data_IF_661155422986
#
_entry.id   IF_661155422986
#
_cell.length_a   1.000
_cell.length_b   1.000
_cell.length_c   1.000
_cell.angle_alpha   90.00
_cell.angle_beta   90.00
_cell.angle_gamma   90.00
#
_symmetry.space_group_name_H-M   'P 1'
#
loop_
_entity.id
_entity.type
_entity.pdbx_description
1 polymer ?
#
# COMPACT_ATOMS: atom_id res chain seq x y z
N UNK A 1 -19.82 15.21 -23.71
CA UNK A 1 -19.04 14.12 -22.77
C UNK A 1 -17.85 13.98 -22.46
N UNK A 2 -17.43 13.79 -21.04
CA UNK A 2 -16.26 14.04 -20.43
C UNK A 2 -15.36 12.90 -20.94
N UNK A 3 -14.54 12.95 -21.30
CA UNK A 3 -13.28 12.78 -22.13
C UNK A 3 -12.25 11.90 -20.92
N UNK A 4 -12.16 10.41 -21.51
CA UNK A 4 -10.91 9.79 -20.40
C UNK A 4 -10.32 9.41 -21.71
N UNK A 5 -8.80 9.57 -20.61
CA UNK A 5 -7.36 9.13 -21.32
C UNK A 5 -6.26 8.23 -20.52
N UNK A 6 -6.51 7.10 -20.72
CA UNK A 6 -5.69 5.96 -20.40
C UNK A 6 -4.48 6.25 -20.40
N UNK A 7 -3.76 5.90 -19.52
CA UNK A 7 -2.03 5.78 -19.63
C UNK A 7 -1.75 4.05 -18.91
N UNK A 8 -0.52 3.89 -20.05
CA UNK A 8 -0.01 2.21 -19.37
C UNK A 8 1.26 3.12 -19.11
N UNK A 9 2.16 2.91 -18.33
CA UNK A 9 3.05 3.48 -17.90
C UNK A 9 4.48 2.10 -17.91
N UNK A 10 5.74 2.61 -17.64
CA UNK A 10 6.85 1.86 -17.59
C UNK A 10 7.70 2.66 -16.99
N UNK A 11 9.08 1.98 -16.41
CA UNK A 11 10.01 2.52 -16.26
C UNK A 11 9.98 3.65 -17.16
N UNK A 12 10.71 3.65 -18.52
CA UNK A 12 11.44 4.83 -19.32
C UNK A 12 10.05 5.10 -19.89
N UNK A 13 9.01 4.44 -20.18
CA UNK A 13 8.31 4.68 -21.51
C UNK A 13 6.88 4.95 -20.73
N UNK A 14 5.75 5.56 -21.58
CA UNK A 14 4.37 5.03 -21.60
C UNK A 14 3.58 5.23 -22.73
N UNK A 15 2.50 4.47 -22.92
CA UNK A 15 1.72 5.06 -23.78
C UNK A 15 0.12 5.34 -23.22
N UNK A 16 -0.38 6.00 -24.34
CA UNK A 16 -1.72 6.52 -24.01
C UNK A 16 -2.80 5.99 -24.95
N UNK A 17 -3.59 6.27 -24.71
CA UNK A 17 -5.39 6.08 -25.62
C UNK A 17 -5.93 6.85 -24.60
N UNK A 18 -7.60 7.32 -26.02
CA UNK A 18 -8.35 7.94 -25.65
C UNK A 18 -9.59 7.23 -26.74
N UNK A 19 -10.75 6.90 -25.86
CA UNK A 19 -11.63 6.86 -26.61
C UNK A 19 -12.46 7.35 -26.66
N UNK A 20 -12.96 7.85 -28.38
CA UNK A 20 -13.59 8.76 -29.07
C UNK A 20 -14.98 8.77 -29.43
N UNK A 21 -15.89 8.89 -29.83
CA UNK A 21 -17.48 9.21 -29.74
C UNK A 21 -17.67 8.22 -30.54
N UNK A 22 -16.97 8.09 -31.82
CA UNK A 22 -17.04 7.02 -33.03
C UNK A 22 -16.61 5.46 -32.85
N UNK A 23 -16.45 5.38 -31.23
CA UNK A 23 -15.95 3.84 -30.65
C UNK A 23 -14.25 3.58 -31.06
N UNK A 24 -13.95 4.79 -32.00
CA UNK A 24 -12.40 4.21 -31.95
C UNK A 24 -11.52 4.49 -30.99
N UNK A 25 -10.19 3.80 -31.01
CA UNK A 25 -9.06 4.99 -30.02
C UNK A 25 -7.99 5.64 -31.00
N UNK A 26 -7.79 6.61 -30.12
CA UNK A 26 -6.75 7.50 -30.55
C UNK A 26 -5.64 7.61 -29.31
N UNK A 27 -4.56 7.08 -30.38
CA UNK A 27 -3.60 6.34 -29.17
C UNK A 27 -2.07 7.49 -29.26
N UNK A 28 -1.77 7.31 -28.58
CA UNK A 28 0.33 7.95 -29.13
C UNK A 28 1.00 6.77 -28.10
N UNK A 29 2.36 6.47 -28.47
CA UNK A 29 2.67 5.16 -27.85
C UNK A 29 4.32 6.02 -27.91
N UNK A 30 5.05 5.19 -26.56
CA UNK A 30 6.31 5.07 -26.54
C UNK A 30 6.64 6.80 -25.89
N UNK A 31 5.90 7.25 -25.88
CA UNK A 31 6.35 9.08 -24.99
C UNK A 31 7.76 8.59 -23.62
N UNK A 32 8.90 9.03 -23.67
CA UNK A 32 9.57 8.92 -22.44
C UNK A 32 8.76 8.97 -20.86
N UNK A 33 9.21 8.44 -19.81
CA UNK A 33 9.06 8.55 -18.48
C UNK A 33 9.77 10.24 -17.79
N UNK A 34 9.67 11.01 -18.84
CA UNK A 34 10.69 12.04 -17.90
C UNK A 34 9.91 13.13 -18.49
N UNK A 35 10.46 15.30 -17.89
CA UNK A 35 9.90 16.11 -18.51
C UNK A 35 9.21 16.09 -19.87
N UNK A 36 10.29 16.07 -20.83
CA UNK A 36 10.06 16.07 -22.18
C UNK A 36 8.87 15.12 -22.78
N UNK A 37 8.60 13.78 -22.18
CA UNK A 37 7.68 12.88 -22.58
C UNK A 37 6.19 13.76 -21.51
N UNK A 38 6.66 14.85 -20.61
CA UNK A 38 5.18 14.74 -19.96
C UNK A 38 4.74 16.47 -20.68
N UNK A 39 5.88 17.16 -21.54
CA UNK A 39 5.18 17.72 -22.01
C UNK A 39 4.60 17.77 -23.36
N UNK A 40 5.15 16.23 -23.81
CA UNK A 40 4.50 15.62 -25.09
C UNK A 40 3.42 15.16 -24.88
N UNK A 41 2.95 14.83 -23.88
CA UNK A 41 1.85 14.54 -23.56
C UNK A 41 0.52 15.76 -23.33
N UNK A 42 1.11 16.57 -22.88
CA UNK A 42 0.39 17.90 -22.70
C UNK A 42 0.17 18.41 -23.70
N UNK A 43 0.84 18.83 -24.51
CA UNK A 43 0.60 19.05 -25.70
C UNK A 43 -0.36 18.12 -26.58
N UNK A 44 -0.35 16.96 -26.59
CA UNK A 44 -0.89 15.93 -27.40
C UNK A 44 -2.60 15.63 -26.63
N UNK A 45 -2.63 15.87 -25.53
CA UNK A 45 -4.12 16.65 -24.56
C UNK A 45 -4.82 17.72 -24.60
N UNK A 46 -3.79 19.01 -25.22
CA UNK A 46 -4.47 19.86 -25.64
C UNK A 46 -5.63 19.96 -26.71
N UNK A 47 -4.92 19.32 -27.67
CA UNK A 47 -5.55 18.69 -28.91
C UNK A 47 -6.37 17.68 -29.18
N UNK A 48 -6.61 16.75 -28.24
CA UNK A 48 -7.14 15.96 -28.32
C UNK A 48 -8.35 15.29 -27.01
N UNK A 49 -8.44 16.19 -26.14
CA UNK A 49 -9.06 15.90 -24.67
C UNK A 49 -9.39 17.02 -24.21
N UNK A 50 -10.15 16.93 -23.88
CA UNK A 50 -11.44 17.94 -23.04
C UNK A 50 -10.35 18.61 -21.59
N UNK A 51 -10.94 19.80 -21.57
CA UNK A 51 -9.99 20.40 -20.46
C UNK A 51 -10.47 19.59 -18.99
N UNK A 52 -11.75 19.26 -18.76
CA UNK A 52 -12.24 18.52 -17.78
C UNK A 52 -11.90 16.93 -18.40
N UNK A 53 -11.57 16.36 -18.60
CA UNK A 53 -11.03 15.00 -18.96
C UNK A 53 -10.28 14.40 -18.10
N UNK A 54 -10.93 13.52 -17.91
CA UNK A 54 -10.48 12.19 -16.90
C UNK A 54 -8.75 11.23 -16.78
N UNK A 55 -7.65 11.72 -16.35
CA UNK A 55 -6.13 10.89 -16.86
C UNK A 55 -6.18 10.01 -15.88
N UNK A 56 -6.62 8.72 -16.34
CA UNK A 56 -6.68 7.02 -16.01
C UNK A 56 -4.92 6.66 -16.18
N UNK A 57 -4.80 5.90 -15.13
CA UNK A 57 -3.61 5.17 -14.85
C UNK A 57 -2.99 3.96 -13.63
N UNK A 58 -2.51 3.10 -14.32
CA UNK A 58 -2.05 1.98 -13.29
C UNK A 58 -1.58 2.00 -11.98
N UNK A 59 -1.47 1.89 -11.09
CA UNK A 59 -0.37 2.44 -10.33
C UNK A 59 0.79 1.18 -10.09
N UNK A 60 1.98 1.31 -11.38
CA UNK A 60 3.19 0.53 -11.68
C UNK A 60 4.07 0.61 -10.98
N UNK A 61 4.05 0.13 -9.86
CA UNK A 61 5.65 0.68 -8.82
C UNK A 61 5.46 2.44 -8.25
N UNK A 62 6.44 2.75 -8.68
CA UNK A 62 6.82 4.32 -8.26
C UNK A 62 7.00 4.66 -9.81
N UNK A 63 6.55 4.41 -10.83
CA UNK A 63 6.80 4.82 -11.82
C UNK A 63 5.48 5.60 -12.43
N UNK A 64 4.84 5.84 -11.66
CA UNK A 64 3.49 6.72 -12.21
C UNK A 64 3.54 7.86 -11.12
N UNK A 65 4.05 7.99 -10.41
CA UNK A 65 4.44 9.39 -9.26
C UNK A 65 4.81 10.63 -9.93
N UNK A 66 5.95 10.40 -10.47
CA UNK A 66 6.22 11.68 -11.28
C UNK A 66 5.23 12.50 -12.08
N UNK A 67 4.59 11.47 -13.20
CA UNK A 67 3.74 11.48 -13.94
C UNK A 67 2.68 12.15 -13.61
N UNK A 68 1.73 11.51 -12.73
CA UNK A 68 0.84 11.92 -11.58
C UNK A 68 0.93 13.29 -11.15
N UNK A 69 2.33 13.29 -10.59
CA UNK A 69 2.39 14.37 -9.59
C UNK A 69 2.30 15.84 -10.64
N UNK A 70 3.09 15.44 -12.14
CA UNK A 70 3.12 16.40 -13.47
C UNK A 70 1.64 16.66 -13.55
N UNK A 71 1.02 16.02 -14.11
CA UNK A 71 -0.51 16.55 -14.61
C UNK A 71 -1.45 17.04 -13.50
N UNK A 72 -1.69 16.61 -11.86
CA UNK A 72 -1.68 17.29 -10.54
C UNK A 72 -0.96 18.53 -10.64
N UNK A 73 -0.02 19.40 -10.90
CA UNK A 73 0.35 19.87 -10.63
C UNK A 73 -0.01 21.90 -11.69
N UNK A 74 -0.43 20.69 -12.82
CA UNK A 74 -0.73 21.22 -14.51
C UNK A 74 -2.73 21.43 -14.20
N UNK A 75 -3.48 20.84 -13.28
CA UNK A 75 -4.58 21.16 -13.32
C UNK A 75 -5.05 20.34 -13.70
N UNK A 76 -4.87 18.99 -13.95
CA UNK A 76 -5.53 17.80 -14.23
C UNK A 76 -6.34 17.23 -13.87
N UNK A 77 -7.61 16.13 -14.21
CA UNK A 77 -7.96 15.73 -13.09
C UNK A 77 -7.53 13.78 -13.25
N UNK A 78 -6.41 13.39 -12.54
CA UNK A 78 -5.77 12.38 -12.31
C UNK A 78 -6.47 11.28 -11.62
N UNK A 79 -7.17 9.98 -11.88
CA UNK A 79 -6.91 8.42 -11.03
C UNK A 79 -6.06 7.94 -11.41
N UNK A 80 -5.11 7.44 -10.23
CA UNK A 80 -4.34 6.00 -10.16
C UNK A 80 -5.55 4.92 -9.58
N UNK A 81 -5.62 3.76 -10.40
CA UNK A 81 -6.26 2.73 -10.64
C UNK A 81 -4.78 1.20 -9.86
N UNK A 82 -5.62 0.89 -8.95
CA UNK A 82 -5.23 -0.23 -8.70
C UNK A 82 -4.72 -1.36 -9.38
N UNK A 83 -3.92 -1.79 -9.65
CA UNK A 83 -3.71 -2.88 -10.69
C UNK A 83 -4.71 -4.17 -10.67
N UNK A 84 -4.93 -4.47 -9.48
CA UNK A 84 -5.93 -5.47 -9.45
C UNK A 84 -7.70 -5.48 -9.96
N UNK A 85 -7.36 -4.20 -9.96
CA UNK A 85 -9.01 -3.76 -10.87
C UNK A 85 -8.79 -3.59 -12.28
N UNK A 86 -8.04 -3.47 -12.89
CA UNK A 86 -7.98 -3.42 -14.04
C UNK A 86 -7.18 -4.83 -14.57
N UNK A 87 -6.80 -5.76 -13.79
CA UNK A 87 -6.56 -7.53 -14.29
C UNK A 87 -7.78 -7.86 -14.19
N UNK A 88 -8.81 -7.68 -13.41
CA UNK A 88 -9.83 -8.17 -13.30
C UNK A 88 -10.79 -7.72 -14.31
N UNK A 89 -10.87 -6.75 -14.69
CA UNK A 89 -11.52 -5.76 -15.40
C UNK A 89 -11.25 -6.49 -17.18
N UNK A 90 -10.18 -6.98 -17.79
CA UNK A 90 -9.27 -7.16 -18.55
C UNK A 90 -9.68 -8.70 -18.63
N UNK A 91 -10.02 -9.69 -17.83
CA UNK A 91 -10.48 -11.24 -17.37
C UNK A 91 -11.84 -11.16 -17.77
N UNK A 92 -12.45 -10.09 -17.75
CA UNK A 92 -14.26 -9.86 -17.72
C UNK A 92 -14.35 -9.85 -19.15
N UNK A 93 -13.52 -9.22 -19.97
CA UNK A 93 -13.67 -8.42 -21.59
C UNK A 93 -13.10 -9.84 -22.12
N UNK A 94 -12.52 -11.10 -21.78
CA UNK A 94 -11.96 -12.11 -22.24
C UNK A 94 -10.71 -11.94 -22.99
N UNK A 95 -9.91 -10.90 -22.75
CA UNK A 95 -8.97 -9.82 -23.72
C UNK A 95 -7.78 -11.48 -23.98
N UNK A 96 -7.19 -11.69 -25.12
CA UNK A 96 -6.12 -12.29 -24.92
C UNK A 96 -4.96 -12.09 -25.38
N UNK A 97 -5.03 -10.70 -25.88
CA UNK A 97 -3.65 -10.19 -26.76
C UNK A 97 -3.03 -9.18 -25.25
N UNK A 98 -2.40 -9.16 -25.11
CA UNK A 98 -1.44 -8.21 -24.11
C UNK A 98 -0.50 -7.23 -24.60
N UNK A 99 -0.41 -6.31 -25.17
CA UNK A 99 0.66 -5.15 -25.30
C UNK A 99 0.76 -3.60 -24.84
N UNK A 100 1.20 -2.97 -24.81
CA UNK A 100 1.52 -1.60 -24.06
C UNK A 100 -0.34 -0.95 -24.39
N UNK A 101 -0.09 -1.06 -25.88
CA UNK A 101 -1.02 -0.02 -26.78
C UNK A 101 -2.16 -0.90 -26.09
N UNK A 102 -2.83 -2.18 -25.73
CA UNK A 102 -3.75 -2.52 -25.48
C UNK A 102 -3.90 -2.29 -24.46
N UNK A 103 -2.95 -2.47 -23.13
CA UNK A 103 -3.17 -2.18 -22.11
C UNK A 103 -3.99 -0.71 -21.92
N UNK A 104 -3.22 0.04 -22.25
CA UNK A 104 -3.73 1.88 -22.49
C UNK A 104 -4.67 1.93 -23.07
N UNK A 105 -5.20 1.16 -23.78
CA UNK A 105 -6.62 1.25 -24.76
C UNK A 105 -7.74 0.34 -23.12
N UNK A 106 -7.47 0.03 -22.35
CA UNK A 106 -7.87 -1.28 -21.75
C UNK A 106 -8.34 0.02 -20.36
N UNK A 107 -7.48 0.82 -20.04
CA UNK A 107 -7.01 1.29 -18.99
C UNK A 107 -7.81 2.46 -19.32
N UNK A 108 -8.51 2.98 -20.59
CA UNK A 108 -9.08 4.53 -21.06
C UNK A 108 -10.58 3.70 -20.74
N UNK A 109 -11.33 2.37 -20.83
CA UNK A 109 -12.28 2.19 -21.39
C UNK A 109 -12.70 1.64 -19.92
N UNK A 110 -11.73 1.28 -19.12
CA UNK A 110 -12.35 1.00 -17.77
C UNK A 110 -12.37 2.23 -16.93
N UNK A 111 -11.66 3.51 -17.02
CA UNK A 111 -12.21 4.91 -16.56
C UNK A 111 -13.28 5.50 -17.15
N UNK A 112 -13.62 5.13 -18.46
CA UNK A 112 -14.74 5.62 -18.64
C UNK A 112 -15.95 5.34 -18.47
N UNK A 113 -16.07 3.71 -18.39
CA UNK A 113 -17.40 2.69 -18.32
C UNK A 113 -17.57 3.21 -16.25
N UNK A 114 -16.43 3.40 -15.84
CA UNK A 114 -16.55 3.55 -14.11
C UNK A 114 -16.01 5.00 -14.02
N UNK A 115 -16.50 5.59 -14.46
CA UNK A 115 -16.04 7.38 -14.05
C UNK A 115 -16.53 7.35 -13.01
N UNK A 116 -18.13 7.05 -12.47
CA UNK A 116 -18.63 7.49 -11.45
C UNK A 116 -17.79 7.24 -10.20
N UNK A 117 -17.07 6.21 -10.44
CA UNK A 117 -16.31 5.61 -9.52
C UNK A 117 -14.42 6.24 -9.01
N UNK A 118 -14.35 7.07 -10.34
CA UNK A 118 -13.07 7.21 -10.32
C UNK A 118 -12.63 8.56 -9.02
N UNK A 119 -11.84 8.28 -8.55
CA UNK A 119 -11.19 9.13 -7.04
C UNK A 119 -10.11 10.08 -7.87
N UNK A 120 -10.00 11.09 -7.42
CA UNK A 120 -9.04 12.40 -7.53
C UNK A 120 -8.13 12.08 -7.02
N UNK A 121 -6.72 11.54 -7.55
CA UNK A 121 -5.25 11.30 -6.85
C UNK A 121 -4.93 13.12 -6.45
N UNK A 122 -4.11 12.98 -5.61
CA UNK A 122 -3.66 13.97 -4.75
C UNK A 122 -2.06 13.22 -4.66
N UNK A 123 -1.10 14.05 -4.34
CA UNK A 123 0.51 13.88 -4.38
C UNK A 123 0.09 13.34 -2.58
N UNK A 124 0.84 12.69 -1.85
CA UNK A 124 0.98 12.51 -0.83
C UNK A 124 2.42 13.57 -0.02
N UNK A 125 1.62 14.36 1.11
CA UNK A 125 2.66 15.26 1.85
C UNK A 125 4.21 15.09 1.60
N UNK A 126 4.94 15.68 1.20
CA UNK A 126 6.87 15.45 1.00
C UNK A 126 7.03 14.67 2.46
N UNK A 127 6.80 15.06 3.56
CA UNK A 127 6.92 14.30 4.83
C UNK A 127 6.49 12.97 4.78
N UNK A 128 5.06 12.61 4.64
CA UNK A 128 4.72 11.65 4.77
C UNK A 128 5.41 10.43 3.74
N UNK A 129 5.96 10.72 2.31
CA UNK A 129 6.70 10.15 1.42
C UNK A 129 8.46 9.82 1.73
N UNK A 130 8.75 10.84 2.24
CA UNK A 130 10.11 10.47 3.31
C UNK A 130 9.97 9.42 4.60
N UNK A 131 8.96 9.67 5.17
CA UNK A 131 8.89 8.87 6.23
C UNK A 131 8.76 7.20 5.57
N UNK A 132 7.73 6.90 4.72
CA UNK A 132 7.92 5.82 4.14
C UNK A 132 8.64 5.67 3.45
N UNK A 133 9.61 5.95 2.59
CA UNK A 133 11.03 5.71 2.07
C UNK A 133 11.61 5.29 3.12
N UNK A 134 11.88 5.98 4.16
CA UNK A 134 12.76 5.42 5.40
C UNK A 134 12.10 4.04 5.99
N UNK A 135 10.92 4.01 6.32
CA UNK A 135 10.60 2.81 6.61
C UNK A 135 10.80 1.79 5.71
N UNK A 136 10.74 1.84 4.51
CA UNK A 136 10.99 0.65 3.51
C UNK A 136 12.32 0.90 3.68
N UNK A 137 13.53 1.39 3.06
CA UNK A 137 15.04 1.15 3.36
C UNK A 137 15.43 0.49 4.49
N UNK A 138 14.57 0.82 6.06
CA UNK A 138 14.49 -0.16 7.39
C UNK A 138 14.22 -1.74 7.14
N UNK A 139 13.25 -1.92 6.23
CA UNK A 139 12.85 -3.00 6.13
C UNK A 139 13.92 -3.46 5.14
N UNK A 140 14.16 -3.18 4.04
CA UNK A 140 15.17 -3.70 3.63
C UNK A 140 16.45 -3.99 3.97
N UNK A 141 16.74 -3.29 4.62
CA UNK A 141 18.43 -3.32 5.68
C UNK A 141 18.49 -4.72 6.91
N UNK A 142 16.87 -4.97 7.11
CA UNK A 142 16.54 -5.86 7.94
C UNK A 142 16.40 -7.19 7.20
N UNK A 143 16.14 -7.55 6.17
CA UNK A 143 16.23 -8.61 5.15
C UNK A 143 17.27 -8.91 4.75
N UNK A 144 18.49 -8.10 4.07
CA UNK A 144 19.76 -8.10 4.12
C UNK A 144 20.14 -8.27 5.02
N UNK A 145 20.29 -8.23 6.52
CA UNK A 145 20.65 -8.15 7.76
C UNK A 145 20.10 -10.41 8.22
N UNK A 146 19.55 -10.06 7.70
CA UNK A 146 18.82 -11.42 7.97
C UNK A 146 19.57 -12.68 7.18
N UNK A 147 19.14 -12.09 5.93
CA UNK A 147 19.83 -12.50 4.78
C UNK A 147 21.30 -13.24 4.86
N UNK A 148 22.17 -12.35 5.72
CA UNK A 148 23.74 -12.62 5.80
C UNK A 148 23.97 -13.11 7.13
N UNK A 149 22.52 -13.33 7.83
CA UNK A 149 22.94 -13.75 8.99
C UNK A 149 22.83 -15.55 9.00
N UNK A 150 21.62 -15.69 8.14
CA UNK A 150 20.98 -17.03 7.71
C UNK A 150 22.64 -18.09 6.84
N UNK A 151 23.25 -17.09 6.13
CA UNK A 151 24.40 -17.56 5.49
C UNK A 151 26.04 -17.91 6.30
N UNK A 152 25.61 -16.95 7.44
CA UNK A 152 26.79 -17.23 8.42
C UNK A 152 26.56 -18.50 9.01
N UNK A 153 25.77 -19.37 9.13
CA UNK A 153 25.70 -20.42 10.02
C UNK A 153 25.99 -21.69 8.85
N UNK A 154 25.91 -21.46 7.80
CA UNK A 154 26.40 -22.31 6.83
C UNK A 154 27.75 -22.05 5.99
N UNK A 155 28.40 -21.05 6.44
CA UNK A 155 29.64 -20.51 5.39
C UNK A 155 31.23 -20.81 6.08
N UNK A 156 31.93 -21.21 5.38
CA UNK A 156 33.48 -21.91 5.27
C UNK A 156 34.53 -20.56 6.24
N UNK A 157 35.00 -21.67 7.23
CA UNK A 157 35.60 -20.36 8.12
C UNK A 157 36.45 -19.48 7.44
N UNK A 158 37.18 -19.46 6.31
CA UNK A 158 37.77 -18.78 5.65
C UNK A 158 36.86 -17.24 5.08
N UNK A 159 35.40 -17.71 4.98
CA UNK A 159 35.23 -16.26 4.46
C UNK A 159 34.00 -15.88 5.60
N UNK A 160 34.07 -16.47 6.85
CA UNK A 160 33.17 -15.91 8.21
C UNK A 160 33.70 -13.92 8.14
N UNK A 161 34.87 -14.24 8.30
CA UNK A 161 35.04 -12.32 8.19
C UNK A 161 34.80 -11.75 7.54
N UNK A 162 34.47 -11.86 6.63
CA UNK A 162 33.74 -10.99 5.45
C UNK A 162 32.35 -10.75 5.59
N UNK A 163 31.79 -11.73 5.71
CA UNK A 163 30.22 -12.15 6.50
C UNK A 163 29.97 -11.22 7.46
N UNK A 164 30.73 -10.90 8.54
CA UNK A 164 30.63 -10.13 10.15
C UNK A 164 31.05 -8.75 9.92
N UNK A 165 32.38 -8.75 8.62
CA UNK A 165 31.83 -6.96 8.43
C UNK A 165 31.07 -6.26 7.31
N UNK A 166 30.21 -7.37 6.90
CA UNK A 166 28.91 -6.65 6.17
C UNK A 166 28.13 -6.47 7.61
N UNK A 167 27.65 -7.80 8.00
CA UNK A 167 27.08 -7.64 9.29
C UNK A 167 27.23 -6.53 9.97
N UNK A 168 27.82 -6.07 10.66
CA UNK A 168 28.59 -5.08 11.30
C UNK A 168 28.15 -3.35 10.90
N UNK A 169 28.42 -3.17 9.66
CA UNK A 169 28.38 -2.32 8.47
C UNK A 169 26.40 -2.31 8.42
N UNK A 170 25.78 -3.48 8.28
CA UNK A 170 24.22 -3.56 8.22
C UNK A 170 23.85 -2.99 9.55
N UNK A 171 24.27 -3.45 10.56
CA UNK A 171 23.60 -3.11 11.74
C UNK A 171 24.21 -1.16 11.88
N UNK A 172 24.97 -1.12 11.68
CA UNK A 172 25.06 0.72 11.59
C UNK A 172 24.11 1.64 10.97
N UNK A 173 24.05 1.41 9.62
CA UNK A 173 22.63 1.52 9.01
C UNK A 173 21.85 1.60 9.30
N UNK A 174 21.29 -0.14 9.80
CA UNK A 174 19.93 -0.13 10.30
C UNK A 174 19.76 1.15 11.74
N UNK A 175 20.77 1.21 12.45
CA UNK A 175 20.90 2.16 13.75
C UNK A 175 20.65 3.72 13.66
N UNK A 176 21.26 3.84 12.02
CA UNK A 176 21.28 5.61 11.46
C UNK A 176 19.72 5.31 11.23
N UNK A 177 19.48 4.53 10.34
CA UNK A 177 18.35 4.61 9.55
C UNK A 177 16.99 4.81 10.69
N UNK A 178 16.77 4.18 11.68
CA UNK A 178 16.03 4.14 12.53
C UNK A 178 16.21 5.54 13.71
N UNK A 179 17.04 6.41 13.97
CA UNK A 179 17.65 7.50 14.48
C UNK A 179 16.77 8.38 13.44
N UNK A 180 17.07 7.99 11.97
CA UNK A 180 16.49 9.38 10.84
C UNK A 180 15.30 9.11 11.13
N UNK A 181 14.36 8.23 11.26
CA UNK A 181 12.72 7.91 11.16
C UNK A 181 12.46 8.69 12.71
N UNK A 182 13.18 8.63 13.61
CA UNK A 182 12.51 9.10 15.33
C UNK A 182 12.90 10.24 14.94
N UNK A 183 14.00 10.91 14.49
CA UNK A 183 14.09 12.49 14.29
C UNK A 183 12.92 12.78 13.03
N UNK A 184 12.62 12.36 11.90
CA UNK A 184 11.89 12.59 11.10
C UNK A 184 10.48 13.01 11.95
N UNK A 185 9.32 12.08 12.46
CA UNK A 185 8.41 12.02 12.98
C UNK A 185 8.71 13.37 14.04
N UNK A 186 9.66 13.27 15.17
CA UNK A 186 9.67 14.28 16.23
C UNK A 186 9.75 15.50 15.83
N UNK A 187 10.14 15.95 14.02
CA UNK A 187 10.07 17.29 14.24
C UNK A 187 8.98 17.72 13.48
N UNK A 188 7.80 16.40 12.90
CA UNK A 188 6.95 17.01 12.16
C UNK A 188 5.62 16.47 13.27
N UNK A 189 4.94 17.79 13.77
CA UNK A 189 4.05 18.07 14.87
C UNK A 189 3.12 17.19 14.75
N UNK A 190 2.68 16.66 13.46
CA UNK A 190 1.37 16.17 13.45
C UNK A 190 1.71 14.41 13.10
N UNK A 191 2.83 14.29 12.69
CA UNK A 191 3.65 12.49 12.82
C UNK A 191 3.70 12.15 14.11
N UNK A 192 4.29 13.09 15.03
CA UNK A 192 4.71 12.78 16.14
C UNK A 192 3.18 12.47 17.13
N UNK A 193 2.24 13.55 16.63
CA UNK A 193 0.95 13.56 17.62
C UNK A 193 -0.01 11.71 17.26
N UNK A 194 0.52 12.02 15.88
CA UNK A 194 -0.50 10.30 15.47
C UNK A 194 0.66 8.83 16.14
N UNK A 195 1.84 9.10 16.37
CA UNK A 195 2.81 8.47 17.01
C UNK A 195 2.34 8.37 17.99
N UNK A 196 2.22 9.34 19.01
CA UNK A 196 1.61 8.99 20.61
C UNK A 196 0.11 8.47 20.56
N UNK A 197 -0.52 8.47 19.74
CA UNK A 197 -1.71 7.69 19.95
C UNK A 197 -1.56 6.62 19.80
N UNK A 198 -0.81 5.85 18.44
CA UNK A 198 -0.46 4.90 18.49
C UNK A 198 0.24 3.99 19.49
N UNK A 199 1.40 4.75 20.13
CA UNK A 199 2.44 3.85 21.22
C UNK A 199 0.95 3.91 22.42
N UNK A 200 0.04 4.59 22.48
CA UNK A 200 -0.72 4.31 23.88
C UNK A 200 -1.63 2.91 23.60
N UNK A 201 -1.24 2.34 22.67
CA UNK A 201 -1.73 0.74 22.35
C UNK A 201 -1.10 -0.36 22.48
N UNK A 202 -1.42 -0.79 23.88
CA UNK A 202 -0.78 -1.93 24.24
C UNK A 202 -0.62 -2.88 23.14
N UNK A 203 1.25 -3.36 23.12
CA UNK A 203 1.61 -4.12 21.57
C UNK A 203 1.97 -3.03 20.36
N UNK A 204 1.73 -2.16 20.33
CA UNK A 204 2.23 -1.16 19.56
C UNK A 204 3.37 -0.38 20.03
N UNK A 205 4.93 -1.04 19.72
CA UNK A 205 5.66 0.35 19.94
C UNK A 205 5.98 1.17 18.61
N UNK A 206 7.21 2.17 19.05
CA UNK A 206 7.55 3.04 18.03
C UNK A 206 7.99 2.75 16.82
N UNK A 207 8.38 1.56 16.29
CA UNK A 207 8.44 0.76 15.09
C UNK A 207 7.41 0.73 14.51
N UNK A 208 6.23 -0.42 15.42
CA UNK A 208 5.36 -0.73 14.57
C UNK A 208 4.47 0.91 14.28
N UNK A 209 4.61 1.92 15.05
CA UNK A 209 3.73 3.11 15.17
C UNK A 209 4.45 3.95 13.59
N UNK A 210 6.11 4.00 13.46
CA UNK A 210 6.26 4.59 12.59
C UNK A 210 5.43 3.83 11.37
N UNK A 211 5.73 2.39 10.97
CA UNK A 211 5.51 1.30 9.94
C UNK A 211 4.10 1.67 9.71
N UNK A 212 3.05 1.94 10.76
CA UNK A 212 1.32 2.04 10.80
C UNK A 212 1.47 3.41 9.76
N UNK A 213 2.11 4.52 10.71
CA UNK A 213 2.29 5.65 9.78
C UNK A 213 3.07 5.77 8.31
N UNK A 214 3.48 4.95 8.13
CA UNK A 214 4.57 5.14 6.41
C UNK A 214 3.44 4.84 5.65
N UNK A 215 2.51 3.72 6.33
CA UNK A 215 2.00 2.45 4.95
C UNK A 215 0.44 3.42 4.95
N UNK A 216 -0.19 3.51 6.48
CA UNK A 216 -1.66 3.98 6.24
C UNK A 216 -1.63 5.54 5.84
N UNK A 217 -0.60 6.33 6.12
CA UNK A 217 -1.00 7.42 5.47
C UNK A 217 -2.11 8.27 6.71
N UNK A 218 -2.94 9.20 5.93
CA UNK A 218 -4.35 9.85 6.71
C UNK A 218 -4.85 8.84 6.58
N UNK A 219 -5.43 8.74 7.59
CA UNK A 219 -6.59 7.58 8.02
C UNK A 219 -7.91 7.93 7.27
N UNK A 220 -8.34 9.28 7.45
CA UNK A 220 -9.45 9.75 6.40
C UNK A 220 -9.27 9.13 5.22
N UNK A 221 -8.74 8.71 4.67
CA UNK A 221 -9.06 8.56 3.34
C UNK A 221 -9.43 6.56 2.86
N UNK A 222 -9.73 6.79 4.23
CA UNK A 222 -10.46 4.81 4.10
C UNK A 222 -11.90 5.27 4.95
N UNK A 223 -13.06 4.40 3.87
CA UNK A 223 -14.21 4.95 4.54
C UNK A 223 -14.62 4.36 5.99
N UNK A 224 -13.77 3.41 6.61
CA UNK A 224 -14.05 2.31 7.82
C UNK A 224 -13.07 1.24 7.89
N UNK A 225 -13.36 0.55 9.41
CA UNK A 225 -11.99 -0.23 9.50
C UNK A 225 -11.59 -1.46 8.73
N UNK A 226 -12.93 -1.68 7.93
CA UNK A 226 -12.94 -3.07 6.95
C UNK A 226 -12.07 -2.45 5.75
N UNK A 227 -12.62 -1.24 5.21
CA UNK A 227 -11.13 -0.82 4.31
C UNK A 227 -10.13 -0.80 4.48
N UNK A 228 -9.63 -0.32 5.73
CA UNK A 228 -8.00 -1.02 6.08
C UNK A 228 -7.57 -1.97 6.81
N UNK A 229 -8.58 -2.69 6.72
CA UNK A 229 -8.37 -4.48 6.90
C UNK A 229 -7.80 -4.93 5.95
N UNK A 230 -8.60 -4.74 4.68
CA UNK A 230 -8.94 -4.98 3.34
C UNK A 230 -7.16 -4.55 2.71
N UNK A 231 -7.37 -3.46 2.87
CA UNK A 231 -6.14 -2.48 2.41
C UNK A 231 -4.91 -3.36 2.92
N UNK A 232 -4.43 -4.01 4.29
CA UNK A 232 -3.73 -5.13 4.62
C UNK A 232 -3.37 -6.13 4.22
N UNK A 233 -4.83 -6.82 3.25
CA UNK A 233 -4.82 -8.07 3.22
C UNK A 233 -4.93 -9.06 4.18
N UNK A 234 -5.75 -8.48 5.12
CA UNK A 234 -6.30 -9.41 6.56
C UNK A 234 -7.57 -9.80 6.34
N UNK A 235 -8.18 -9.72 5.37
CA UNK A 235 -9.81 -9.71 5.04
C UNK A 235 -9.71 -11.62 4.88
N UNK A 236 -10.73 -12.36 5.70
CA UNK A 236 -11.23 -13.65 5.38
C UNK A 236 -11.09 -13.69 3.79
N UNK A 237 -10.95 -14.79 2.96
CA UNK A 237 -11.28 -14.81 1.51
C UNK A 237 -12.43 -16.55 1.82
N UNK A 238 -13.61 -16.19 1.57
CA UNK A 238 -14.21 -17.04 2.01
C UNK A 238 -14.40 -17.96 0.61
N UNK A 239 -14.14 -18.99 0.02
CA UNK A 239 -15.08 -19.83 -1.18
C UNK A 239 -15.55 -20.80 -0.73
N UNK A 240 -17.05 -20.62 -0.87
CA UNK A 240 -18.00 -21.00 -0.77
C UNK A 240 -18.95 -21.15 -2.42
N UNK A 241 -19.64 -22.37 -2.44
CA UNK A 241 -20.14 -22.64 -4.01
C UNK A 241 -20.98 -23.33 -3.87
N UNK A 242 -22.65 -23.40 -3.95
CA UNK A 242 -23.76 -24.44 -3.11
C UNK A 242 -23.00 -25.03 -2.07
N UNK A 243 -23.23 -26.50 -2.37
CA UNK A 243 -22.34 -27.54 -0.96
C UNK A 243 -21.41 -27.38 -0.66
N UNK A 244 -20.36 -26.56 -1.45
CA UNK A 244 -18.80 -27.19 -1.61
C UNK A 244 -18.49 -25.78 -0.61
N UNK A 245 -17.78 -25.52 0.75
CA UNK A 245 -17.00 -25.33 2.11
C UNK A 245 -15.84 -25.57 1.56
N UNK A 246 -15.14 -24.51 1.30
CA UNK A 246 -13.67 -24.30 0.92
C UNK A 246 -13.12 -23.56 2.52
N UNK A 247 -11.71 -24.24 3.01
CA UNK A 247 -10.88 -23.70 3.38
C UNK A 247 -10.98 -21.92 3.67
N UNK A 248 -11.06 -21.46 4.47
CA UNK A 248 -10.95 -20.37 4.89
C UNK A 248 -9.70 -19.80 4.54
N UNK A 249 -9.35 -18.30 4.15
CA UNK A 249 -7.45 -18.07 4.35
C UNK A 249 -7.73 -16.82 4.29
N UNK A 250 -7.04 -15.83 5.12
CA UNK A 250 -7.00 -14.60 4.67
C UNK A 250 -6.30 -14.20 3.33
N UNK A 251 -7.20 -12.62 3.01
CA UNK A 251 -7.20 -12.66 1.15
C UNK A 251 -5.48 -12.70 0.76
N UNK A 252 -4.57 -12.11 1.42
CA UNK A 252 -3.18 -11.40 0.86
C UNK A 252 -3.17 -10.38 0.01
N UNK A 253 -4.41 -10.32 -0.69
CA UNK A 253 -4.37 -9.36 -1.79
C UNK A 253 -4.13 -7.60 -0.66
N UNK A 254 -3.17 -7.30 -0.64
CA UNK A 254 -3.26 -5.26 -0.18
C UNK A 254 -1.10 -5.77 0.20
N UNK A 255 -1.30 -4.40 1.23
CA UNK A 255 0.24 -4.46 1.35
C UNK A 255 0.54 -5.38 2.70
N UNK A 256 1.55 -5.55 1.63
CA UNK A 256 2.52 -6.86 2.26
C UNK A 256 3.03 -6.40 3.71
N UNK A 257 4.03 -5.34 3.57
CA UNK A 257 4.75 -4.88 4.56
C UNK A 257 3.75 -4.61 5.75
N UNK A 258 2.65 -4.02 5.67
CA UNK A 258 1.87 -3.98 7.42
C UNK A 258 1.52 -5.57 7.84
N UNK A 259 0.77 -6.19 6.57
CA UNK A 259 0.93 -7.57 6.93
C UNK A 259 2.00 -8.11 7.82
N UNK A 260 3.03 -8.39 7.24
CA UNK A 260 4.43 -8.90 8.34
C UNK A 260 4.57 -8.21 9.07
N UNK A 261 4.36 -6.41 9.25
CA UNK A 261 5.14 -6.08 10.52
C UNK A 261 3.83 -6.12 11.63
N UNK A 262 3.01 -6.64 11.32
CA UNK A 262 2.06 -6.64 12.47
C UNK A 262 1.67 -8.03 13.16
N UNK A 263 2.34 -9.01 12.75
CA UNK A 263 2.33 -10.34 12.84
C UNK A 263 3.20 -10.21 14.89
N UNK A 264 4.10 -9.70 14.95
CA UNK A 264 4.96 -10.11 16.16
C UNK A 264 4.45 -8.76 17.35
N UNK A 265 3.75 -7.22 17.27
CA UNK A 265 3.46 -6.53 17.92
C UNK A 265 1.62 -7.39 18.20
N UNK A 266 0.84 -8.45 17.18
CA UNK A 266 -0.41 -9.07 17.50
C UNK A 266 0.08 -10.15 18.16
N UNK A 267 1.04 -10.41 18.02
CA UNK A 267 1.60 -11.70 19.74
C UNK A 267 2.06 -11.24 20.70
N UNK A 268 2.71 -9.66 20.88
CA UNK A 268 2.74 -9.05 22.08
C UNK A 268 1.71 -8.09 22.90
N UNK A 269 0.48 -8.35 21.75
CA UNK A 269 -0.92 -7.29 22.19
C UNK A 269 -1.45 -9.13 22.98
N UNK A 270 -1.18 -10.28 22.12
CA UNK A 270 -2.09 -10.71 22.55
C UNK A 270 -2.16 -11.31 24.29
N UNK A 271 -1.13 -10.75 24.59
CA UNK A 271 -0.11 -10.97 26.43
C UNK A 271 -0.93 -9.70 27.08
N UNK A 272 -0.59 -8.64 26.34
CA UNK A 272 -0.85 -7.08 27.11
C UNK A 272 -1.75 -6.34 26.70
N UNK A 273 -2.83 -6.65 25.67
CA UNK A 273 -4.04 -5.99 25.25
C UNK A 273 -5.10 -6.14 25.67
N UNK A 274 -5.79 -6.24 27.04
CA UNK A 274 -7.53 -6.70 27.17
C UNK A 274 -8.11 -7.00 26.28
N UNK A 275 -8.33 -6.16 25.30
CA UNK A 275 -9.14 -6.26 24.32
C UNK A 275 -9.04 -7.71 23.42
N UNK A 276 -7.45 -7.99 23.24
CA UNK A 276 -6.91 -8.86 22.12
C UNK A 276 -6.55 -9.94 23.03
N UNK A 277 -6.43 -10.14 24.16
CA UNK A 277 -6.42 -10.96 25.44
C UNK A 277 -7.75 -11.73 25.18
N UNK A 278 -8.79 -11.11 25.42
CA UNK A 278 -10.26 -11.46 25.54
C UNK A 278 -10.68 -12.37 24.17
N UNK A 279 -10.04 -11.53 22.74
CA UNK A 279 -10.40 -12.06 21.24
C UNK A 279 -9.76 -13.84 21.35
N UNK A 280 -8.69 -13.42 21.95
CA UNK A 280 -7.76 -15.02 21.88
C UNK A 280 -8.44 -15.73 23.01
N UNK A 281 -8.51 -15.73 23.77
CA UNK A 281 -9.54 -16.55 24.86
C UNK A 281 -10.68 -17.09 24.35
N UNK A 282 -11.54 -16.03 23.80
CA UNK A 282 -12.66 -16.61 23.04
C UNK A 282 -12.42 -17.70 21.48
N UNK A 283 -11.57 -17.16 20.78
CA UNK A 283 -11.52 -18.06 19.80
C UNK A 283 -10.55 -19.68 20.37
N UNK A 284 -9.71 -19.44 21.13
CA UNK A 284 -9.31 -20.75 21.75
C UNK A 284 -10.27 -21.41 21.86
N UNK A 285 -11.25 -21.27 22.95
CA UNK A 285 -12.31 -21.66 23.68
C UNK A 285 -12.99 -22.11 22.71
N UNK A 286 -13.44 -21.84 21.09
CA UNK A 286 -13.75 -22.57 20.01
C UNK A 286 -12.86 -22.85 19.10
N UNK A 287 -12.11 -23.74 19.74
CA UNK A 287 -10.65 -24.87 19.00
C UNK A 287 -10.18 -24.11 18.00
N UNK A 288 -9.77 -22.70 17.27
CA UNK A 288 -9.47 -21.95 16.51
C UNK A 288 -7.99 -22.21 16.69
N UNK A 289 -7.01 -22.52 15.42
CA UNK A 289 -5.73 -22.51 15.92
C UNK A 289 -5.03 -21.28 16.23
N UNK A 290 -3.44 -21.67 16.60
CA UNK A 290 -2.76 -20.64 16.84
C UNK A 290 -2.37 -19.51 15.63
N UNK A 291 -2.34 -19.95 14.20
CA UNK A 291 -2.21 -19.12 13.49
C UNK A 291 -3.58 -18.44 13.09
N UNK A 292 -4.58 -18.79 13.19
CA UNK A 292 -6.15 -18.34 13.34
C UNK A 292 -6.27 -17.17 14.40
N UNK A 293 -5.68 -17.61 15.02
CA UNK A 293 -5.49 -16.93 16.46
C UNK A 293 -4.81 -15.23 15.80
N UNK A 294 -3.51 -15.49 15.98
CA UNK A 294 -2.83 -14.61 15.40
C UNK A 294 -3.08 -13.65 14.48
N UNK A 295 -4.02 -14.24 13.10
CA UNK A 295 -4.54 -13.32 12.26
C UNK A 295 -5.78 -12.59 12.26
N UNK A 296 -6.54 -13.16 13.25
CA UNK A 296 -7.40 -12.16 14.11
C UNK A 296 -6.76 -11.10 15.27
N UNK A 297 -5.99 -11.69 15.81
CA UNK A 297 -5.46 -10.82 16.44
C UNK A 297 -4.71 -9.31 15.82
N UNK A 298 -3.96 -9.93 14.70
CA UNK A 298 -3.32 -8.84 13.66
C UNK A 298 -4.30 -7.88 13.04
N UNK A 299 -5.87 -7.88 12.48
CA UNK A 299 -6.88 -7.59 12.51
C UNK A 299 -7.43 -6.89 13.40
N UNK A 300 -7.99 -7.61 14.55
CA UNK A 300 -8.15 -6.08 15.91
C UNK A 300 -7.75 -5.20 15.92
N UNK A 301 -5.85 -5.88 16.07
CA UNK A 301 -4.93 -4.19 16.38
C UNK A 301 -4.97 -3.29 15.21
N UNK A 302 -5.30 -3.41 13.81
CA UNK A 302 -5.03 -2.93 13.44
C UNK A 302 -6.26 -1.91 13.46
N UNK A 303 -7.63 -2.63 13.28
CA UNK A 303 -9.03 -1.58 13.64
C UNK A 303 -8.74 -1.08 14.88
N UNK A 304 -8.15 -1.39 15.55
CA UNK A 304 -7.65 -0.17 16.74
C UNK A 304 -6.89 0.86 17.01
N UNK A 305 -5.93 0.44 15.98
CA UNK A 305 -5.39 1.40 15.66
C UNK A 305 -5.56 2.99 14.65
N UNK A 306 -6.49 2.18 13.34
CA UNK A 306 -7.29 2.69 13.25
C UNK A 306 -8.50 4.08 13.59
N UNK A 307 -9.20 3.01 14.17
CA UNK A 307 -9.54 3.74 15.54
C UNK A 307 -9.25 4.91 16.21
N UNK A 308 -8.25 4.69 17.10
CA UNK A 308 -7.33 5.61 17.75
C UNK A 308 -6.90 7.10 16.71
N UNK A 309 -6.55 6.94 15.45
CA UNK A 309 -6.14 7.56 14.57
C UNK A 309 -7.25 8.69 14.05
N UNK A 310 -8.15 8.08 13.58
CA UNK A 310 -9.51 8.49 13.24
C UNK A 310 -10.07 9.48 14.88
N UNK A 311 -9.89 8.65 15.93
CA UNK A 311 -10.87 9.80 16.99
C UNK A 311 -10.07 10.65 17.29
N UNK A 312 -8.67 10.58 17.37
CA UNK A 312 -7.59 11.92 18.20
C UNK A 312 -7.48 11.86 19.41
N UNK A 313 -8.10 10.14 19.58
CA UNK A 313 -7.94 9.91 21.12
C UNK A 313 -6.52 8.94 21.64
N UNK A 314 -6.47 8.62 22.51
CA UNK A 314 -5.80 7.59 23.05
C UNK A 314 -6.42 6.30 23.48
N UNK A 315 -5.82 4.98 23.17
CA UNK A 315 -6.46 3.96 23.07
C UNK A 315 -7.39 3.87 24.38
N UNK A 316 -8.56 3.40 24.57
CA UNK A 316 -9.34 2.98 25.66
C UNK A 316 -9.65 1.50 25.44
N UNK A 317 -9.37 1.20 26.56
CA UNK A 317 -9.77 -0.52 26.13
C UNK A 317 -11.34 -1.02 26.67
N UNK A 318 -11.71 -0.17 27.18
CA UNK A 318 -13.74 0.24 27.51
C UNK A 318 -14.65 0.19 25.99
N UNK A 319 -13.88 1.20 25.23
CA UNK A 319 -14.40 1.13 23.97
C UNK A 319 -14.05 -0.14 22.86
N UNK A 320 -12.87 -0.77 22.83
CA UNK A 320 -12.34 -1.91 22.54
C UNK A 320 -13.10 -3.13 23.08
N UNK A 321 -13.66 -3.32 23.83
CA UNK A 321 -14.39 -4.16 24.73
C UNK A 321 -15.60 -4.51 24.08
N UNK A 322 -15.93 -2.85 24.32
CA UNK A 322 -17.60 -2.33 23.73
C UNK A 322 -18.03 -3.08 22.41
N UNK A 323 -17.10 -3.40 21.66
CA UNK A 323 -17.34 -3.76 20.44
C UNK A 323 -16.91 -5.22 20.05
#
# INVERSE_FOLDING_TARGET
>A
MTTVVGIDIAKHEFDIATLQNNGKYRTKAKLSNTLDGFHQLEQWLVKHAEPDAWITMEATGIYHEALAEYLYQHGYRVSVINPARISSYAGSQLQRVKTDKVDAKLIALYGYRHMDELQPWQPEPASQRRLRALVRRLEDLKELEQMERNRLEVTDPSVQGSVHALLTHLGQQIAQTLKSIHEHIDNDPDLRSRRDLLVSIDGIGERTAALLLAELGDPLRFTDAKAVVAFAGLNPRLQESGSHKGKVHISRTGCLSLRAGLYMPSVVAMTHNMAIKALKERMAARGKSGKQIVCAAMRKLLQIAYGVLKSGKPFDVRLALAR
#
